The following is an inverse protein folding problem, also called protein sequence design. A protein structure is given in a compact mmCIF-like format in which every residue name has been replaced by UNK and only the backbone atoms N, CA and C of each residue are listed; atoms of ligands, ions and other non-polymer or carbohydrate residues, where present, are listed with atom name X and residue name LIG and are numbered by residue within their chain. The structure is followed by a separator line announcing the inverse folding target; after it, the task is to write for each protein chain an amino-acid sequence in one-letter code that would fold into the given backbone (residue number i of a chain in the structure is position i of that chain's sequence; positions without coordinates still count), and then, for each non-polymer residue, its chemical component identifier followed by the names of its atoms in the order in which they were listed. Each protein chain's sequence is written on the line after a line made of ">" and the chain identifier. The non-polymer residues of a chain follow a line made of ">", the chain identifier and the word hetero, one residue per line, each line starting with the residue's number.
data_IF_338111979214
#
_entry.id   IF_338111979214
#
_cell.length_a   1.000
_cell.length_b   1.000
_cell.length_c   1.000
_cell.angle_alpha   90.00
_cell.angle_beta   90.00
_cell.angle_gamma   90.00
#
_symmetry.space_group_name_H-M   'P 1'
#
loop_
_entity.id
_entity.type
_entity.pdbx_description
1 polymer ?
#
# COMPACT_ATOMS: atom_id res chain seq x y z
N UNK A 1 -24.44 -16.09 -4.95
CA UNK A 1 -24.70 -16.90 -3.65
C UNK A 1 -25.05 -15.73 -2.99
N UNK A 2 -26.65 -15.27 -2.99
CA UNK A 2 -26.69 -14.51 -2.59
C UNK A 2 -27.40 -14.33 -0.91
N UNK A 3 -27.84 -13.60 -0.45
CA UNK A 3 -28.00 -13.57 1.06
C UNK A 3 -29.01 -14.51 1.54
N UNK A 4 -30.03 -14.53 0.28
CA UNK A 4 -31.37 -15.49 0.11
C UNK A 4 -31.08 -17.04 0.50
N UNK A 5 -29.50 -17.48 -0.35
CA UNK A 5 -28.90 -18.69 -0.25
C UNK A 5 -28.65 -19.28 1.16
N UNK A 6 -28.29 -18.23 1.88
CA UNK A 6 -28.01 -18.71 3.23
C UNK A 6 -28.83 -18.33 4.20
N UNK A 7 -30.09 -17.87 3.73
CA UNK A 7 -31.18 -17.73 4.99
C UNK A 7 -31.63 -19.17 4.42
N UNK A 8 -32.10 -19.50 3.36
CA UNK A 8 -32.52 -20.90 3.07
C UNK A 8 -31.76 -21.84 3.73
N UNK A 9 -30.85 -22.16 3.29
CA UNK A 9 -29.44 -23.23 3.89
C UNK A 9 -30.35 -22.89 5.63
N UNK A 10 -30.03 -22.08 6.19
CA UNK A 10 -30.27 -21.93 7.53
C UNK A 10 -32.01 -22.23 8.12
N UNK A 11 -32.44 -22.40 7.19
CA UNK A 11 -33.88 -22.77 7.55
C UNK A 11 -33.90 -24.25 7.50
N UNK A 12 -33.04 -25.22 6.42
CA UNK A 12 -33.10 -26.19 5.90
C UNK A 12 -32.28 -27.16 7.41
N UNK A 13 -31.66 -26.51 7.89
CA UNK A 13 -30.84 -27.06 8.93
C UNK A 13 -31.80 -26.93 10.32
N UNK A 14 -33.05 -26.05 10.43
CA UNK A 14 -33.72 -25.95 11.67
C UNK A 14 -34.59 -27.35 11.11
N UNK A 15 -34.97 -27.12 9.97
CA UNK A 15 -35.91 -28.24 9.84
C UNK A 15 -35.12 -29.61 9.89
N UNK A 16 -33.64 -29.67 9.38
CA UNK A 16 -32.68 -31.03 9.60
C UNK A 16 -33.22 -31.68 11.13
N UNK A 17 -32.52 -30.37 12.32
CA UNK A 17 -32.72 -30.50 13.18
C UNK A 17 -33.99 -30.89 13.84
N UNK A 18 -35.05 -30.59 13.62
CA UNK A 18 -36.56 -31.42 13.86
C UNK A 18 -36.56 -32.56 13.33
N UNK A 19 -35.74 -33.00 12.31
CA UNK A 19 -36.42 -34.35 11.66
C UNK A 19 -35.17 -35.56 12.46
N UNK A 20 -34.18 -35.13 13.40
CA UNK A 20 -33.29 -36.00 13.84
C UNK A 20 -32.51 -36.58 12.89
N UNK A 21 -31.58 -35.96 11.63
CA UNK A 21 -30.89 -35.98 10.48
C UNK A 21 -29.86 -36.74 11.30
N UNK A 22 -28.66 -36.76 10.71
CA UNK A 22 -27.24 -37.13 11.14
C UNK A 22 -26.75 -35.71 11.83
N UNK A 23 -26.16 -35.59 13.10
CA UNK A 23 -25.25 -34.38 13.31
C UNK A 23 -24.11 -34.25 12.62
N UNK A 24 -23.33 -35.13 12.21
CA UNK A 24 -22.54 -35.12 10.70
C UNK A 24 -22.94 -33.90 9.68
N UNK A 25 -24.21 -34.08 8.67
CA UNK A 25 -24.51 -33.61 7.62
C UNK A 25 -24.93 -31.52 8.58
N UNK A 26 -25.66 -32.21 9.85
CA UNK A 26 -25.95 -30.37 10.40
C UNK A 26 -24.80 -29.64 10.57
N UNK A 27 -23.51 -30.50 10.86
CA UNK A 27 -22.20 -29.97 11.03
C UNK A 27 -21.73 -29.29 9.82
N UNK A 28 -21.55 -30.22 9.22
CA UNK A 28 -21.25 -29.94 7.66
C UNK A 28 -21.62 -28.68 6.78
N UNK A 29 -23.17 -28.56 7.20
CA UNK A 29 -23.97 -27.40 6.71
C UNK A 29 -23.95 -26.02 7.89
N UNK A 30 -23.41 -26.12 9.15
CA UNK A 30 -23.54 -25.30 9.53
C UNK A 30 -22.40 -24.61 9.15
N UNK A 31 -21.12 -25.30 9.05
CA UNK A 31 -19.77 -24.86 8.30
C UNK A 31 -19.57 -24.49 7.22
N UNK A 32 -20.63 -24.90 6.40
CA UNK A 32 -20.50 -24.19 4.69
C UNK A 32 -21.30 -22.74 5.05
N UNK A 33 -22.62 -22.85 6.08
CA UNK A 33 -22.84 -20.96 6.25
C UNK A 33 -21.60 -20.25 6.85
N UNK A 34 -20.97 -20.71 7.75
CA UNK A 34 -20.14 -19.79 8.32
C UNK A 34 -18.81 -19.48 7.29
N UNK A 35 -18.41 -20.18 6.24
CA UNK A 35 -17.68 -20.17 5.29
C UNK A 35 -18.02 -19.05 4.23
N UNK A 36 -20.44 -19.14 3.77
CA UNK A 36 -20.33 -18.65 2.65
C UNK A 36 -20.60 -16.88 3.66
N UNK A 37 -20.87 -16.58 4.69
CA UNK A 37 -20.92 -15.28 5.23
C UNK A 37 -19.29 -14.85 5.38
N UNK A 38 -18.34 -15.53 5.65
CA UNK A 38 -16.90 -14.73 5.82
C UNK A 38 -16.66 -14.77 4.31
N UNK A 39 -16.59 -15.59 2.95
CA UNK A 39 -16.72 -14.70 1.55
C UNK A 39 -17.94 -13.53 1.42
N UNK A 40 -19.13 -13.30 1.90
CA UNK A 40 -19.68 -12.33 1.81
C UNK A 40 -19.60 -11.12 2.59
N UNK A 41 -18.94 -11.20 3.96
CA UNK A 41 -18.38 -10.03 4.63
C UNK A 41 -17.18 -9.54 3.65
N UNK A 42 -16.46 -10.40 3.24
CA UNK A 42 -15.28 -10.21 2.44
C UNK A 42 -15.22 -9.37 1.19
N UNK A 43 -16.60 -9.99 0.64
CA UNK A 43 -17.15 -9.01 -0.86
C UNK A 43 -17.90 -7.49 -0.42
N UNK A 44 -18.49 -7.65 0.75
CA UNK A 44 -19.06 -6.47 1.36
C UNK A 44 -18.06 -5.38 1.78
N UNK A 45 -16.52 -6.22 2.42
CA UNK A 45 -15.60 -5.31 3.11
C UNK A 45 -15.16 -4.65 1.25
N UNK A 46 -15.25 -5.07 0.16
CA UNK A 46 -14.16 -4.63 -0.97
C UNK A 46 -15.01 -3.67 -1.35
N UNK A 47 -15.96 -3.97 -1.35
CA UNK A 47 -17.28 -2.76 -2.17
C UNK A 47 -17.25 -1.26 -0.87
N UNK A 48 -16.86 -1.03 -0.30
CA UNK A 48 -17.09 -0.62 1.29
C UNK A 48 -15.38 0.59 0.66
N UNK A 49 -14.54 -0.22 0.05
CA UNK A 49 -13.17 0.26 -0.04
C UNK A 49 -12.46 0.90 1.43
N UNK A 50 -13.07 0.37 2.40
CA UNK A 50 -12.56 0.90 3.84
C UNK A 50 -11.58 -0.16 4.46
N UNK A 51 -10.22 0.11 4.54
CA UNK A 51 -9.14 -0.55 5.06
C UNK A 51 -9.07 -1.48 6.33
N UNK A 52 -9.78 -0.78 6.99
CA UNK A 52 -9.88 -1.72 8.52
C UNK A 52 -10.98 -2.77 8.56
N UNK A 53 -12.17 -2.58 7.43
CA UNK A 53 -13.33 -3.45 6.96
C UNK A 53 -12.74 -4.43 6.56
N UNK A 54 -11.72 -4.31 5.09
CA UNK A 54 -11.48 -5.45 4.52
C UNK A 54 -10.40 -6.25 5.53
N UNK A 55 -9.26 -5.52 6.22
CA UNK A 55 -8.52 -6.11 6.96
C UNK A 55 -9.07 -7.03 8.20
N UNK A 56 -9.93 -6.92 8.46
CA UNK A 56 -10.67 -7.46 9.53
C UNK A 56 -11.17 -8.41 8.81
N UNK A 57 -12.14 -8.33 7.38
CA UNK A 57 -12.70 -9.64 6.96
C UNK A 57 -11.49 -10.43 5.93
N UNK A 58 -10.37 -9.77 5.92
CA UNK A 58 -9.55 -10.88 5.23
C UNK A 58 -8.56 -11.87 6.37
N UNK A 59 -8.64 -11.54 7.95
CA UNK A 59 -8.26 -12.09 8.78
C UNK A 59 -9.65 -13.35 9.18
N UNK A 60 -10.35 -12.83 9.08
CA UNK A 60 -11.97 -14.11 9.20
C UNK A 60 -11.85 -15.12 8.04
N UNK A 61 -11.48 -14.64 7.00
CA UNK A 61 -11.43 -15.50 5.76
C UNK A 61 -10.41 -16.56 5.92
N UNK A 62 -8.81 -16.29 6.27
CA UNK A 62 -7.85 -16.79 6.30
C UNK A 62 -8.04 -17.78 7.33
N UNK A 63 -8.92 -17.68 8.12
CA UNK A 63 -9.29 -18.60 8.97
C UNK A 63 -10.01 -19.73 8.44
N UNK A 64 -11.06 -19.47 7.98
CA UNK A 64 -11.87 -20.64 6.77
C UNK A 64 -11.32 -21.30 5.76
N UNK A 65 -9.76 -21.16 5.91
CA UNK A 65 -9.23 -21.50 4.73
C UNK A 65 -10.08 -21.28 2.80
N UNK A 66 -11.00 -20.47 2.80
CA UNK A 66 -11.70 -19.87 1.75
C UNK A 66 -10.72 -19.32 0.48
N UNK A 67 -10.98 -20.04 -0.55
CA UNK A 67 -11.04 -19.76 -1.91
C UNK A 67 -9.76 -18.56 -2.21
N UNK A 68 -8.47 -19.27 -2.44
CA UNK A 68 -7.03 -18.30 -2.19
C UNK A 68 -7.30 -17.47 -3.28
N UNK A 69 -8.17 -17.17 -4.68
CA UNK A 69 -8.32 -16.33 -5.27
C UNK A 69 -8.85 -14.80 -4.89
N UNK A 70 -10.12 -15.19 -4.40
CA UNK A 70 -10.78 -14.22 -3.63
C UNK A 70 -9.99 -13.25 -2.39
N UNK A 71 -9.32 -14.45 -1.78
CA UNK A 71 -8.34 -13.69 -0.69
C UNK A 71 -7.42 -13.19 -0.84
N UNK A 72 -6.63 -13.60 -1.78
CA UNK A 72 -5.39 -12.82 -2.86
C UNK A 72 -5.86 -11.51 -4.03
N UNK A 73 -7.12 -11.21 -3.72
CA UNK A 73 -7.27 -10.42 -4.69
C UNK A 73 -8.04 -9.21 -3.63
N UNK A 74 -8.93 -9.66 -2.60
CA UNK A 74 -8.65 -9.08 -1.23
C UNK A 74 -7.46 -8.23 -0.56
N UNK A 75 -6.15 -8.74 -0.77
CA UNK A 75 -5.25 -8.98 -0.07
C UNK A 75 -4.26 -7.85 -1.22
N UNK A 76 -5.00 -8.17 -2.01
CA UNK A 76 -4.09 -7.26 -3.47
C UNK A 76 -5.14 -5.47 -3.18
N UNK A 77 -6.38 -5.79 -3.31
CA UNK A 77 -6.74 -4.38 -3.21
C UNK A 77 -6.13 -3.96 -1.73
N UNK A 78 -6.03 -4.31 -0.44
CA UNK A 78 -6.04 -3.43 0.72
C UNK A 78 -4.39 -3.20 0.66
N UNK A 79 -3.51 -3.81 0.00
CA UNK A 79 -2.30 -3.43 -0.19
C UNK A 79 -2.06 -2.22 -1.18
N UNK A 80 -3.39 -1.72 -2.03
CA UNK A 80 -3.39 -0.76 -3.07
C UNK A 80 -3.75 0.31 -2.61
N UNK A 81 -4.70 0.17 -0.99
CA UNK A 81 -5.57 1.03 -0.54
C UNK A 81 -4.34 1.58 0.37
N UNK A 82 -3.95 0.68 0.70
CA UNK A 82 -2.69 1.00 1.90
C UNK A 82 -1.82 2.41 1.49
N UNK A 83 -0.95 1.96 0.02
CA UNK A 83 -0.15 2.81 -0.66
C UNK A 83 -0.60 3.88 -1.32
N UNK A 84 -2.07 4.10 -1.74
CA UNK A 84 -2.56 5.54 -1.71
C UNK A 84 -2.77 5.89 -0.27
N UNK A 85 -3.08 5.58 1.17
CA UNK A 85 -2.91 5.91 1.98
C UNK A 85 -2.06 6.77 2.61
N UNK A 86 -0.90 6.33 2.58
CA UNK A 86 0.60 6.20 2.93
C UNK A 86 1.11 7.55 1.62
N UNK A 87 0.70 7.79 0.56
CA UNK A 87 0.91 8.61 -0.50
C UNK A 87 -0.11 9.73 0.07
N UNK A 88 -0.47 10.03 0.55
CA UNK A 88 -1.93 11.56 0.68
C UNK A 88 -1.02 11.57 2.05
N UNK A 89 -0.49 10.39 3.13
CA UNK A 89 0.15 11.14 4.03
C UNK A 89 1.17 11.76 4.16
N UNK A 90 2.20 11.44 2.78
CA UNK A 90 3.49 11.73 2.24
C UNK A 90 3.20 13.22 1.68
N UNK A 91 2.32 13.20 0.98
CA UNK A 91 2.09 14.44 -0.12
C UNK A 91 1.37 15.84 1.60
N UNK A 92 0.72 15.24 2.15
CA UNK A 92 0.88 15.99 2.93
C UNK A 92 1.61 16.72 4.13
N UNK A 93 2.65 16.11 4.27
CA UNK A 93 3.91 16.12 5.42
C UNK A 93 5.04 17.09 3.96
N UNK A 94 4.50 16.76 2.79
CA UNK A 94 5.66 17.26 1.37
C UNK A 94 7.04 16.34 1.66
N UNK A 95 7.02 15.47 2.23
CA UNK A 95 8.44 14.61 2.53
C UNK A 95 8.82 13.99 0.98
N UNK A 96 9.81 14.39 0.62
CA UNK A 96 10.65 14.16 -0.67
C UNK A 96 10.74 12.75 -0.98
N UNK A 97 11.12 12.46 -0.06
CA UNK A 97 11.91 10.96 -0.12
C UNK A 97 10.60 9.86 0.29
N UNK A 98 10.05 9.86 0.94
CA UNK A 98 8.43 9.32 1.39
C UNK A 98 7.66 9.25 0.11
N UNK A 99 7.56 10.35 -0.27
CA UNK A 99 6.59 10.45 -2.20
C UNK A 99 7.41 9.65 -3.01
N UNK A 100 8.96 9.28 -2.87
CA UNK A 100 9.42 8.87 -3.93
C UNK A 100 9.19 6.75 -3.86
N UNK A 101 9.39 6.86 -2.70
CA UNK A 101 9.29 5.40 -1.64
C UNK A 101 8.04 5.32 -2.65
N UNK A 102 6.82 5.82 -1.65
CA UNK A 102 5.36 5.44 -2.01
C UNK A 102 5.03 5.54 -3.88
N UNK A 103 5.35 6.52 -4.25
CA UNK A 103 5.21 6.42 -5.57
C UNK A 103 5.61 5.07 -6.70
N UNK A 104 6.77 4.54 -6.20
CA UNK A 104 7.74 3.05 -6.48
C UNK A 104 6.96 1.41 -6.31
N UNK A 105 6.14 1.71 -4.93
CA UNK A 105 5.31 0.82 -4.24
C UNK A 105 3.87 1.07 -5.34
N UNK A 106 3.09 2.24 -5.70
CA UNK A 106 2.11 2.24 -6.63
C UNK A 106 2.33 1.54 -7.82
N UNK A 107 4.02 1.94 -8.15
CA UNK A 107 3.79 1.42 -9.52
C UNK A 107 4.13 -0.36 -9.48
N UNK A 108 4.50 -0.56 -8.39
CA UNK A 108 4.70 -2.17 -8.37
C UNK A 108 3.25 -2.67 -7.93
N UNK A 109 2.65 -2.22 -7.25
CA UNK A 109 1.02 -2.68 -6.91
C UNK A 109 -0.07 -2.61 -7.77
N UNK A 110 0.58 -1.29 -9.01
CA UNK A 110 -0.43 -0.88 -9.70
C UNK A 110 -1.71 -0.38 -9.26
N UNK A 111 -1.38 0.64 -8.23
CA UNK A 111 -2.38 1.54 -7.54
C UNK A 111 -2.05 2.56 -8.58
N UNK A 112 -3.61 3.17 -8.78
CA UNK A 112 -3.83 3.95 -9.35
C UNK A 112 -4.74 5.05 -8.95
N UNK A 113 -4.43 6.24 -9.28
CA UNK A 113 -5.76 7.64 -8.15
C UNK A 113 -5.32 8.99 -7.97
N UNK A 114 -6.25 9.78 -8.01
CA UNK A 114 -5.39 10.83 -7.83
C UNK A 114 -4.74 11.80 -6.93
N UNK A 115 -4.05 10.77 -6.02
CA UNK A 115 -3.27 10.79 -5.36
C UNK A 115 -2.11 10.71 -5.78
N UNK A 116 -1.55 9.45 -6.60
CA UNK A 116 -0.30 9.46 -8.03
C UNK A 116 -0.28 10.28 -8.41
N UNK A 117 -1.32 10.67 -9.32
CA UNK A 117 -0.78 12.43 -10.32
C UNK A 117 -0.23 13.00 -8.96
N UNK A 118 -1.12 13.28 -8.24
CA UNK A 118 -0.81 14.91 -7.40
C UNK A 118 0.45 14.59 -6.74
N UNK A 119 0.52 13.01 -6.44
CA UNK A 119 2.29 13.22 -5.72
C UNK A 119 3.61 13.42 -7.07
N UNK A 120 2.94 12.89 -8.25
CA UNK A 120 4.32 13.01 -8.86
C UNK A 120 4.31 14.20 -9.60
N UNK A 121 2.80 14.99 -9.52
CA UNK A 121 3.04 16.60 -10.07
C UNK A 121 4.06 17.20 -8.62
N UNK A 122 3.78 17.10 -7.16
CA UNK A 122 4.37 17.27 -6.55
C UNK A 122 5.67 17.51 -6.79
N UNK A 123 6.20 15.59 -6.97
CA UNK A 123 7.23 15.65 -6.56
C UNK A 123 8.48 16.31 -7.89
N UNK A 124 7.56 16.48 -9.16
CA UNK A 124 8.12 17.89 -10.16
C UNK A 124 8.76 18.81 -9.67
N UNK A 125 7.89 19.65 -8.70
CA UNK A 125 8.02 20.67 -7.79
C UNK A 125 9.24 20.33 -7.20
N UNK A 126 9.16 20.01 -6.30
CA UNK A 126 10.33 19.48 -5.54
C UNK A 126 11.55 19.18 -6.16
N UNK A 127 11.74 18.62 -7.33
CA UNK A 127 13.05 18.19 -8.33
C UNK A 127 13.31 19.53 -8.68
N UNK A 128 12.57 20.44 -9.36
CA UNK A 128 12.88 21.72 -10.16
C UNK A 128 13.48 22.55 -9.05
N UNK A 129 12.80 22.56 -7.70
CA UNK A 129 12.80 23.64 -6.66
C UNK A 129 14.86 23.34 -6.64
N UNK A 130 15.04 21.83 -6.00
CA UNK A 130 15.88 21.41 -5.83
C UNK A 130 17.28 21.52 -6.86
N UNK A 131 16.54 21.53 -8.25
CA UNK A 131 17.68 22.10 -9.25
C UNK A 131 18.34 23.33 -9.22
N UNK A 132 17.12 24.29 -8.85
CA UNK A 132 17.74 25.64 -8.76
C UNK A 132 18.31 26.21 -7.30
N UNK A 133 18.25 25.27 -6.81
CA UNK A 133 19.32 25.07 -6.00
C UNK A 133 20.88 24.89 -6.25
N UNK A 134 21.19 25.95 -7.15
CA UNK A 134 22.47 25.96 -8.01
C UNK A 134 23.16 25.56 -5.63
N UNK A 135 24.37 24.88 -6.38
CA UNK A 135 25.37 24.63 -5.26
C UNK A 135 26.31 25.26 -5.53
N UNK A 136 26.03 26.34 -4.05
CA UNK A 136 27.14 27.45 -3.93
C UNK A 136 28.32 26.91 -3.66
N UNK A 137 28.63 25.42 -3.76
CA UNK A 137 30.10 25.35 -3.82
C UNK A 137 30.81 26.07 -5.69
N UNK A 138 30.72 27.52 -5.16
CA UNK A 138 31.79 28.02 -6.28
C UNK A 138 33.32 27.80 -5.31
N UNK A 139 34.04 27.02 -5.40
CA UNK A 139 35.10 27.61 -4.92
C UNK A 139 35.53 28.74 -5.11
N UNK A 140 35.91 29.21 -3.92
CA UNK A 140 36.14 30.30 -4.03
C UNK A 140 37.98 30.84 -3.82
N UNK A 141 38.05 31.35 -5.26
CA UNK A 141 38.91 31.97 -5.97
C UNK A 141 40.54 31.82 -4.69
N UNK A 142 40.58 30.58 -4.13
CA UNK A 142 42.14 30.86 -3.77
C UNK A 142 43.16 31.28 -5.30
N UNK A 143 42.99 32.70 -5.33
CA UNK A 143 43.97 33.87 -5.57
C UNK A 143 44.72 34.28 -4.86
N UNK A 144 45.89 33.89 -4.27
CA UNK A 144 46.99 34.73 -3.55
C UNK A 144 48.56 34.47 -3.95
N UNK A 145 48.56 35.62 -4.41
CA UNK A 145 49.94 36.09 -4.89
C UNK A 145 50.99 34.63 -5.52
N UNK A 146 51.44 34.78 -6.93
CA UNK A 146 52.69 35.57 -7.09
C UNK A 146 53.36 36.46 -6.27
N UNK A 147 54.68 35.81 -5.87
CA UNK A 147 55.56 36.57 -5.14
C UNK A 147 56.54 36.44 -6.12
N UNK A 148 57.02 37.44 -7.02
CA UNK A 148 58.23 37.14 -7.25
C UNK A 148 59.60 36.81 -6.99
N UNK A 149 60.28 36.23 -7.00
CA UNK A 149 61.70 36.14 -6.25
C UNK A 149 62.62 35.95 -7.16
N UNK A 150 62.45 36.82 -7.54
CA UNK A 150 64.58 37.12 -8.14
C UNK A 150 65.35 37.69 -7.17
N UNK A 151 65.96 36.37 -7.04
CA UNK A 151 67.59 37.30 -6.11
C UNK A 151 68.77 36.03 -7.05
N UNK A 152 69.14 36.15 -7.90
CA UNK A 152 70.30 37.27 -8.23
C UNK A 152 71.68 36.67 -7.67
N UNK A 153 72.78 35.85 -8.56
CA UNK A 153 73.68 36.07 -8.56
C UNK A 153 74.92 35.56 -7.59
N UNK A 154 75.66 34.45 -7.89
CA UNK A 154 77.44 34.67 -7.43
C UNK A 154 77.51 33.98 -5.64
N UNK A 155 78.43 33.01 -4.99
CA UNK A 155 79.61 32.95 -4.87
C UNK A 155 79.66 31.16 -4.59
N UNK A 156 81.17 31.15 -5.15
CA UNK A 156 82.03 29.88 -4.23
C UNK A 156 81.47 28.64 -4.04
N UNK A 157 82.08 27.95 -4.94
CA UNK A 157 83.47 26.71 -4.47
C UNK A 157 83.71 25.71 -5.55
#
# INVERSE_FOLDING_TARGET
>A
IASEDVMALQFAIVQAKRANLPREDIEAAEALIVQLEARNRLKAALACKQIESIRWAIQRAEKMCEGVKLLQEAKDHLCRLEVLKNLDCAINVKDHQAIKECLAEARETGAEGPEVDRAVFLLSQLEAREAHRCPDQCPQHESVESKEAWKEVDKDK
#
